data_IF_722251697928
#
_entry.id   IF_722251697928
#
_cell.length_a   1.000
_cell.length_b   1.000
_cell.length_c   1.000
_cell.angle_alpha   90.00
_cell.angle_beta   90.00
_cell.angle_gamma   90.00
#
_symmetry.space_group_name_H-M   'P 1'
#
loop_
_entity.id
_entity.type
_entity.pdbx_description
1 polymer ?
#
# COMPACT_ATOMS: atom_id res chain seq x y z
N UNK A 1 -28.79 38.78 -12.39
CA UNK A 1 -30.13 38.20 -12.79
C UNK A 1 -29.60 38.42 -14.39
N UNK A 2 -29.57 36.68 -14.39
CA UNK A 2 -29.12 36.53 -16.28
C UNK A 2 -30.57 36.11 -16.79
N UNK A 3 -30.99 36.72 -17.98
CA UNK A 3 -31.89 37.00 -18.84
C UNK A 3 -31.79 35.29 -19.63
N UNK A 4 -32.65 34.83 -19.30
CA UNK A 4 -32.84 33.07 -20.36
C UNK A 4 -33.38 33.24 -21.11
N UNK A 5 -32.87 32.94 -22.58
CA UNK A 5 -33.86 32.98 -23.70
C UNK A 5 -33.96 31.30 -24.41
N UNK A 6 -33.11 30.30 -23.85
CA UNK A 6 -33.30 29.43 -23.42
C UNK A 6 -34.46 28.32 -22.86
N UNK A 7 -34.75 27.28 -22.59
CA UNK A 7 -35.58 26.54 -22.06
C UNK A 7 -34.61 25.86 -21.19
N UNK A 8 -33.44 25.80 -21.07
CA UNK A 8 -32.41 25.67 -20.03
C UNK A 8 -31.56 26.40 -19.61
N UNK A 9 -30.99 26.78 -18.38
CA UNK A 9 -29.68 27.12 -17.95
C UNK A 9 -29.03 26.55 -16.97
N UNK A 10 -28.01 26.12 -16.74
CA UNK A 10 -27.10 25.57 -16.40
C UNK A 10 -25.85 26.45 -15.04
N UNK A 11 -26.70 26.01 -13.76
CA UNK A 11 -25.43 27.08 -12.52
C UNK A 11 -24.36 26.34 -12.43
N UNK A 12 -23.40 27.13 -12.65
CA UNK A 12 -22.06 26.82 -12.14
C UNK A 12 -21.76 27.27 -10.74
N UNK A 13 -20.83 26.91 -10.15
CA UNK A 13 -19.88 27.28 -8.94
C UNK A 13 -20.82 27.38 -7.81
N UNK A 14 -22.00 26.83 -8.10
CA UNK A 14 -22.85 26.23 -6.48
C UNK A 14 -22.07 25.50 -5.38
N UNK A 15 -21.62 25.88 -3.91
CA UNK A 15 -21.27 24.99 -2.98
C UNK A 15 -21.95 24.02 -2.63
N UNK A 16 -21.19 23.32 -2.31
CA UNK A 16 -22.37 21.51 -1.21
C UNK A 16 -22.74 22.21 0.03
N UNK A 17 -23.94 21.70 0.23
CA UNK A 17 -24.71 21.72 1.61
C UNK A 17 -25.91 23.34 1.06
N UNK A 18 -25.33 24.07 0.31
CA UNK A 18 -25.93 25.44 -0.58
C UNK A 18 -27.44 25.58 -0.53
N UNK A 19 -28.12 26.43 0.13
CA UNK A 19 -29.59 26.52 0.03
C UNK A 19 -29.90 27.44 -1.20
N UNK A 20 -30.22 27.22 -2.23
CA UNK A 20 -30.41 27.95 -3.16
C UNK A 20 -32.02 28.31 -3.84
N UNK A 21 -32.07 29.39 -4.37
CA UNK A 21 -33.63 30.01 -4.81
C UNK A 21 -33.65 30.34 -6.37
N UNK A 22 -34.62 29.39 -6.88
CA UNK A 22 -34.88 30.22 -8.71
C UNK A 22 -35.79 30.87 -8.88
N UNK A 23 -36.10 31.71 -9.58
CA UNK A 23 -37.00 32.50 -9.80
C UNK A 23 -37.00 32.73 -11.54
N UNK A 24 -38.23 32.51 -11.87
CA UNK A 24 -38.16 32.86 -13.89
C UNK A 24 -39.48 34.19 -13.81
N UNK A 25 -38.73 34.35 -14.56
CA UNK A 25 -40.14 35.83 -14.68
C UNK A 25 -40.10 36.02 -16.90
N UNK A 26 -41.28 35.87 -16.78
CA UNK A 26 -41.14 35.99 -18.40
C UNK A 26 -41.97 37.58 -18.46
N UNK A 27 -40.85 38.50 -19.45
CA UNK A 27 -41.10 39.59 -20.07
C UNK A 27 -41.69 39.12 -21.20
N UNK A 28 -43.16 40.13 -21.40
CA UNK A 28 -44.11 39.93 -22.60
C UNK A 28 -43.73 40.76 -23.60
N UNK A 29 -42.71 42.00 -23.56
CA UNK A 29 -41.72 42.85 -24.46
C UNK A 29 -41.13 43.74 -23.95
N UNK A 30 -40.20 44.23 -25.22
CA UNK A 30 -39.13 45.10 -25.25
C UNK A 30 -38.59 46.14 -24.44
N UNK A 31 -39.67 46.23 -24.00
CA UNK A 31 -40.14 47.30 -22.96
C UNK A 31 -40.11 47.65 -21.44
N UNK A 32 -40.29 46.42 -21.23
CA UNK A 32 -40.27 45.39 -19.37
C UNK A 32 -42.07 46.09 -18.59
N UNK A 33 -42.47 46.64 -19.55
CA UNK A 33 -43.57 47.42 -18.46
C UNK A 33 -44.64 46.19 -18.21
N UNK A 34 -44.65 45.27 -19.12
CA UNK A 34 -46.05 43.74 -18.68
C UNK A 34 -44.98 42.58 -18.71
N UNK A 35 -44.36 42.76 -17.43
CA UNK A 35 -43.72 41.72 -17.42
C UNK A 35 -44.97 40.75 -16.26
N UNK A 36 -45.46 39.39 -16.59
CA UNK A 36 -46.18 38.58 -15.94
C UNK A 36 -45.77 38.75 -14.28
N UNK A 37 -44.87 38.92 -13.66
CA UNK A 37 -44.39 38.30 -12.50
C UNK A 37 -43.76 37.40 -12.66
N UNK A 38 -43.02 36.95 -11.17
CA UNK A 38 -42.38 35.58 -11.12
C UNK A 38 -43.16 34.64 -10.94
N UNK A 39 -43.23 33.22 -11.58
CA UNK A 39 -43.87 32.47 -12.34
C UNK A 39 -43.92 31.07 -10.58
N UNK A 40 -42.92 31.37 -9.43
CA UNK A 40 -42.73 30.77 -8.93
C UNK A 40 -41.47 30.77 -8.22
N UNK A 41 -41.43 29.98 -7.06
CA UNK A 41 -39.56 30.21 -6.48
C UNK A 41 -39.91 28.65 -6.19
N UNK A 42 -38.54 27.97 -7.02
CA UNK A 42 -38.41 26.72 -6.38
C UNK A 42 -37.00 26.77 -5.89
N UNK A 43 -36.98 25.91 -4.57
CA UNK A 43 -35.90 25.87 -3.28
C UNK A 43 -35.49 24.51 -4.12
N UNK A 44 -34.02 24.34 -3.77
CA UNK A 44 -33.03 23.67 -4.13
C UNK A 44 -32.05 23.29 -3.29
N UNK A 45 -31.52 22.46 -2.89
CA UNK A 45 -30.25 22.18 -1.60
C UNK A 45 -29.51 21.12 -2.36
N UNK A 46 -28.42 21.60 -2.34
CA UNK A 46 -27.29 20.98 -3.14
C UNK A 46 -27.05 20.15 -2.49
N UNK A 47 -26.60 19.20 -3.22
CA UNK A 47 -25.89 17.72 -2.19
C UNK A 47 -24.20 17.87 -1.23
N UNK A 48 -24.70 17.33 -0.29
CA UNK A 48 -24.02 17.15 1.10
C UNK A 48 -22.78 16.28 0.67
N UNK A 49 -21.31 16.37 0.42
CA UNK A 49 -20.17 15.92 -0.02
C UNK A 49 -19.75 15.20 1.38
N UNK A 50 -20.50 14.25 1.90
CA UNK A 50 -20.24 13.34 3.43
C UNK A 50 -19.73 11.79 2.80
N UNK A 51 -18.69 12.11 2.35
CA UNK A 51 -18.30 10.86 2.08
C UNK A 51 -17.53 10.33 3.13
N UNK A 52 -17.64 9.02 3.28
CA UNK A 52 -16.56 8.86 4.69
C UNK A 52 -15.89 7.39 4.25
N UNK A 53 -14.83 6.89 4.20
CA UNK A 53 -13.56 5.62 4.32
C UNK A 53 -13.07 5.21 5.03
N UNK A 54 -13.47 4.06 5.28
CA UNK A 54 -12.81 2.95 6.34
C UNK A 54 -11.91 1.96 5.44
N UNK A 55 -10.77 1.44 6.03
CA UNK A 55 -10.03 0.89 5.36
C UNK A 55 -9.30 -0.61 6.54
N UNK A 56 -9.56 -1.65 5.40
CA UNK A 56 -8.72 -2.66 6.91
C UNK A 56 -7.80 -3.26 5.65
N UNK A 57 -6.68 -4.04 6.29
CA UNK A 57 -5.49 -4.36 5.39
C UNK A 57 -4.83 -5.31 6.19
N UNK A 58 -4.90 -6.69 4.68
CA UNK A 58 -3.77 -7.80 5.44
C UNK A 58 -2.41 -7.05 4.93
N UNK A 59 -1.11 -7.76 5.88
CA UNK A 59 -0.07 -7.44 5.42
C UNK A 59 1.11 -8.09 4.50
N UNK A 60 2.11 -8.32 4.14
CA UNK A 60 2.89 -9.66 3.73
C UNK A 60 3.43 -9.93 4.64
N UNK A 61 3.70 -11.17 4.74
CA UNK A 61 4.63 -12.11 5.77
C UNK A 61 6.15 -11.46 5.64
N UNK A 62 6.65 -11.66 4.02
CA UNK A 62 8.04 -10.83 3.71
C UNK A 62 7.98 -9.73 2.65
N UNK A 63 8.87 -9.03 2.85
CA UNK A 63 9.36 -7.93 2.20
C UNK A 63 9.60 -8.81 0.61
N UNK A 64 8.81 -8.30 -0.48
CA UNK A 64 9.34 -8.68 -1.41
C UNK A 64 7.95 -9.94 -2.11
N UNK A 65 7.09 -10.35 -1.50
CA UNK A 65 6.01 -10.89 -1.49
C UNK A 65 4.96 -9.87 -1.60
N UNK A 66 3.82 -10.54 -2.63
CA UNK A 66 2.86 -10.00 -3.11
C UNK A 66 1.38 -10.53 -2.72
N UNK A 67 1.12 -10.28 -1.06
CA UNK A 67 0.10 -11.25 -1.21
C UNK A 67 -0.45 -10.79 -0.14
N UNK A 68 -0.06 -9.18 0.13
CA UNK A 68 -1.07 -8.15 0.61
C UNK A 68 -2.55 -7.91 -0.21
N UNK A 69 -3.26 -7.38 1.04
CA UNK A 69 -5.20 -6.64 0.36
C UNK A 69 -5.08 -5.74 1.27
N UNK A 70 -6.07 -4.83 0.35
CA UNK A 70 -6.51 -4.14 1.18
C UNK A 70 -8.33 -4.02 1.16
N UNK A 71 -9.01 -4.04 2.25
CA UNK A 71 -10.57 -3.91 2.31
C UNK A 71 -10.82 -2.15 2.42
N UNK A 72 -11.99 -1.57 1.48
CA UNK A 72 -12.26 -0.51 1.01
C UNK A 72 -13.78 -0.09 1.73
N UNK A 73 -14.28 0.22 2.57
CA UNK A 73 -15.28 0.57 2.87
C UNK A 73 -15.84 1.93 2.65
N UNK A 74 -16.75 2.28 2.04
CA UNK A 74 -17.26 3.70 1.44
C UNK A 74 -18.78 3.65 1.89
N UNK A 75 -19.24 4.47 2.37
CA UNK A 75 -20.51 5.19 3.02
C UNK A 75 -21.04 6.77 2.53
N UNK A 76 -22.05 7.15 2.56
CA UNK A 76 -22.11 8.62 2.75
C UNK A 76 -22.53 8.79 0.82
N UNK A 77 -22.30 10.08 0.47
CA UNK A 77 -22.52 10.96 -1.01
C UNK A 77 -23.39 10.23 -1.51
N UNK A 78 -23.67 10.05 -2.79
CA UNK A 78 -24.77 10.04 -3.55
C UNK A 78 -25.04 8.21 -3.77
N UNK A 79 -24.11 7.27 -3.06
CA UNK A 79 -24.30 6.14 -3.15
C UNK A 79 -23.17 5.34 -4.39
N UNK A 80 -22.98 6.22 -5.70
CA UNK A 80 -22.25 5.52 -6.31
C UNK A 80 -21.08 6.03 -6.53
N UNK A 81 -20.19 4.97 -6.73
CA UNK A 81 -18.60 5.55 -6.53
C UNK A 81 -17.83 4.64 -7.54
N UNK A 82 -16.90 5.72 -7.53
CA UNK A 82 -15.61 5.59 -8.80
C UNK A 82 -14.35 5.41 -7.56
N UNK A 83 -13.19 4.87 -8.29
CA UNK A 83 -12.12 4.72 -7.05
C UNK A 83 -11.10 5.12 -8.30
N UNK A 84 -9.91 5.48 -7.59
CA UNK A 84 -8.53 5.88 -8.23
C UNK A 84 -7.63 5.31 -7.08
N UNK A 85 -6.69 4.48 -7.52
CA UNK A 85 -5.39 4.30 -6.21
C UNK A 85 -4.34 4.48 -7.32
N UNK A 86 -3.42 4.74 -6.28
CA UNK A 86 -1.99 5.41 -6.82
C UNK A 86 -1.21 4.38 -7.63
N UNK A 87 -1.59 3.14 -7.82
CA UNK A 87 -0.80 1.84 -8.42
C UNK A 87 -1.83 1.89 -10.12
N UNK A 88 -2.81 2.72 -9.95
CA UNK A 88 -3.29 2.98 -10.98
C UNK A 88 -4.65 1.97 -10.93
N UNK A 89 -5.18 0.89 -10.13
CA UNK A 89 -6.67 0.20 -9.92
C UNK A 89 -7.75 1.23 -9.71
N UNK A 90 -8.72 1.03 -10.35
CA UNK A 90 -9.76 1.41 -10.23
C UNK A 90 -11.13 0.87 -9.50
N UNK A 91 -11.09 -0.33 -8.95
CA UNK A 91 -11.46 -1.45 -7.60
C UNK A 91 -11.76 -0.84 -6.43
N UNK A 92 -12.87 -0.80 -5.88
CA UNK A 92 -13.08 -0.77 -4.38
C UNK A 92 -11.76 -1.46 -3.40
N UNK A 93 -11.39 -2.57 -3.48
CA UNK A 93 -10.26 -3.11 -2.89
C UNK A 93 -9.41 -3.92 -3.77
N UNK A 94 -7.72 -3.99 -3.34
CA UNK A 94 -6.98 -4.16 -3.86
C UNK A 94 -7.06 -5.73 -2.94
N UNK A 95 -6.00 -6.80 -4.15
CA UNK A 95 -5.39 -7.81 -3.56
C UNK A 95 -3.79 -8.01 -4.33
N UNK A 96 -3.14 -8.94 -3.94
CA UNK A 96 -2.00 -9.37 -4.66
C UNK A 96 -1.07 -7.91 -4.51
N UNK A 97 -0.76 -7.39 -3.25
CA UNK A 97 -0.11 -6.06 -2.66
C UNK A 97 1.07 -6.89 -2.51
N UNK A 98 2.30 -5.98 -2.73
CA UNK A 98 3.72 -5.84 -2.12
C UNK A 98 3.56 -4.82 -0.96
N UNK A 99 4.70 -4.63 -0.52
CA UNK A 99 4.66 -3.74 0.92
C UNK A 99 4.95 -2.37 -0.03
N UNK A 100 4.15 -1.31 0.80
CA UNK A 100 4.17 0.39 0.32
C UNK A 100 3.11 0.83 0.84
N UNK A 101 2.81 2.42 0.46
CA UNK A 101 2.06 3.30 0.49
C UNK A 101 0.70 3.14 -0.79
N UNK A 102 -0.17 2.81 -0.44
CA UNK A 102 -1.81 2.98 -0.97
C UNK A 102 -2.93 4.09 -0.71
N UNK A 103 -2.78 4.94 -1.53
CA UNK A 103 -3.90 6.37 -1.59
C UNK A 103 -5.13 5.59 -2.76
N UNK A 104 -6.00 6.62 -1.91
CA UNK A 104 -7.09 5.95 -2.94
C UNK A 104 -7.70 7.34 -2.75
N UNK A 105 -8.40 7.83 -4.15
CA UNK A 105 -9.59 8.52 -4.29
C UNK A 105 -10.65 8.48 -4.37
N UNK A 106 -11.34 8.12 -3.80
CA UNK A 106 -13.31 8.27 -4.25
C UNK A 106 -13.84 9.17 -4.85
N UNK A 107 -14.68 8.90 -5.73
CA UNK A 107 -15.56 10.13 -6.20
C UNK A 107 -16.78 9.23 -6.13
N UNK A 108 -17.93 10.28 -5.59
CA UNK A 108 -19.67 9.58 -6.48
C UNK A 108 -19.99 10.10 -7.46
N UNK A 109 -21.03 9.72 -7.81
CA UNK A 109 -21.70 10.54 -8.83
C UNK A 109 -22.03 12.15 -9.20
N UNK A 110 -22.15 12.36 -7.92
CA UNK A 110 -22.35 14.09 -7.54
C UNK A 110 -20.71 14.98 -7.73
N UNK A 111 -19.53 14.21 -7.78
CA UNK A 111 -18.72 14.69 -8.05
C UNK A 111 -17.90 15.45 -7.11
N UNK A 112 -18.06 14.55 -5.47
CA UNK A 112 -17.79 14.55 -4.44
C UNK A 112 -16.96 13.91 -4.36
N UNK A 113 -15.50 14.14 -3.85
CA UNK A 113 -14.66 13.24 -3.38
C UNK A 113 -13.75 12.96 -1.93
N UNK A 114 -13.35 11.95 -1.46
CA UNK A 114 -12.87 11.61 -0.35
C UNK A 114 -11.51 10.78 -0.55
N UNK A 115 -10.25 11.12 0.09
CA UNK A 115 -9.06 10.20 0.12
C UNK A 115 -8.68 9.50 0.98
N UNK A 116 -8.33 8.69 1.16
CA UNK A 116 -7.43 7.92 2.08
C UNK A 116 -6.01 7.02 1.54
N UNK A 117 -5.25 7.07 3.21
CA UNK A 117 -3.79 5.90 2.46
C UNK A 117 -4.07 4.96 3.26
N UNK A 118 -3.22 3.76 3.15
CA UNK A 118 -3.13 2.60 3.54
C UNK A 118 -1.74 1.74 3.41
N UNK A 119 -1.05 1.18 4.26
CA UNK A 119 0.17 0.97 3.93
C UNK A 119 0.14 -0.69 4.32
N UNK A 120 0.98 -1.38 3.30
CA UNK A 120 1.26 -2.88 3.62
C UNK A 120 2.50 -2.89 3.97
N UNK A 121 2.42 -3.46 4.99
CA UNK A 121 4.04 -3.67 5.79
C UNK A 121 4.38 -5.35 5.92
N UNK A 122 5.82 -5.58 5.49
CA UNK A 122 6.62 -6.98 5.75
C UNK A 122 7.45 -7.07 6.19
N UNK A 123 7.90 -8.34 7.08
CA UNK A 123 9.21 -8.80 7.53
C UNK A 123 10.38 -8.64 6.55
N UNK A 124 11.41 -7.74 7.03
CA UNK A 124 12.73 -8.04 5.74
C UNK A 124 13.11 -9.54 6.37
N UNK A 125 13.92 -9.93 4.86
CA UNK A 125 15.00 -10.66 5.68
C UNK A 125 15.99 -10.53 6.50
N UNK A 126 16.17 -11.72 7.26
CA UNK A 126 17.39 -11.52 8.09
C UNK A 126 18.94 -11.90 7.67
N UNK A 127 20.43 -10.84 7.42
CA UNK A 127 21.36 -11.54 7.09
C UNK A 127 22.24 -11.51 8.15
N UNK A 128 23.01 -12.76 8.33
CA UNK A 128 24.06 -13.05 9.13
C UNK A 128 25.62 -13.35 8.92
N UNK A 129 26.24 -13.25 9.54
CA UNK A 129 27.76 -13.69 9.01
C UNK A 129 28.63 -14.00 10.24
N UNK A 130 29.01 -15.09 9.56
CA UNK A 130 30.21 -15.71 10.74
C UNK A 130 31.59 -16.04 10.11
N UNK A 131 32.33 -16.33 10.92
CA UNK A 131 34.02 -17.21 10.24
C UNK A 131 34.11 -18.30 11.43
N UNK A 132 34.18 -19.36 10.99
CA UNK A 132 34.78 -20.62 11.59
C UNK A 132 35.89 -21.07 10.93
N UNK A 133 36.66 -21.70 11.74
CA UNK A 133 37.98 -22.29 11.73
C UNK A 133 38.20 -23.81 12.19
N UNK A 134 38.02 -24.58 11.18
CA UNK A 134 38.32 -26.01 11.65
C UNK A 134 39.74 -26.99 11.33
N UNK A 135 40.05 -27.89 11.88
CA UNK A 135 40.74 -28.80 11.17
C UNK A 135 40.76 -29.32 9.60
N UNK A 136 41.73 -29.88 9.27
CA UNK A 136 41.71 -30.98 8.50
C UNK A 136 41.12 -31.98 8.41
N UNK A 137 39.50 -32.81 8.12
CA UNK A 137 39.27 -33.83 8.35
C UNK A 137 37.31 -33.81 8.91
N UNK A 138 37.84 -32.38 9.24
CA UNK A 138 36.51 -31.48 10.11
C UNK A 138 35.37 -31.22 9.19
N UNK A 139 34.28 -31.05 9.54
CA UNK A 139 32.90 -30.10 9.03
C UNK A 139 32.61 -29.46 9.61
N UNK A 140 31.60 -27.99 9.12
CA UNK A 140 30.50 -27.71 9.44
C UNK A 140 29.31 -27.68 9.51
N UNK A 141 28.27 -27.88 10.14
CA UNK A 141 26.78 -28.00 9.24
C UNK A 141 26.25 -26.38 9.49
N UNK A 142 25.44 -26.05 8.24
CA UNK A 142 24.66 -24.68 8.68
C UNK A 142 23.23 -24.71 8.05
N UNK A 143 22.37 -25.24 8.56
CA UNK A 143 20.89 -25.51 7.67
C UNK A 143 21.48 -27.01 7.61
N UNK A 144 20.90 -27.18 6.10
CA UNK A 144 20.73 -28.96 5.66
C UNK A 144 22.28 -28.79 5.17
N UNK A 145 23.27 -27.85 5.18
CA UNK A 145 24.04 -27.91 4.07
C UNK A 145 25.68 -28.04 5.23
N UNK A 146 26.47 -28.80 4.22
CA UNK A 146 27.78 -29.48 5.39
C UNK A 146 28.95 -29.01 4.60
N UNK A 147 30.10 -28.21 5.11
CA UNK A 147 31.00 -27.57 4.57
C UNK A 147 32.21 -28.64 4.92
N UNK A 148 33.63 -28.91 4.34
CA UNK A 148 34.17 -29.18 4.70
C UNK A 148 35.98 -28.70 4.04
N UNK A 149 35.68 -27.94 3.54
CA UNK A 149 36.76 -26.62 2.33
C UNK A 149 36.74 -25.50 3.06
N UNK A 150 37.55 -25.04 2.97
CA UNK A 150 37.74 -23.46 2.88
C UNK A 150 37.21 -22.90 2.07
N UNK A 151 37.00 -21.65 2.21
CA UNK A 151 35.92 -20.79 1.51
C UNK A 151 34.62 -20.23 2.12
N UNK A 152 34.16 -19.04 1.28
CA UNK A 152 32.55 -18.46 1.82
C UNK A 152 31.79 -19.21 0.65
N UNK A 153 30.40 -19.17 2.08
CA UNK A 153 29.56 -20.20 1.38
C UNK A 153 28.26 -19.30 2.06
N UNK A 154 27.14 -19.43 1.48
CA UNK A 154 26.30 -19.13 1.50
C UNK A 154 24.76 -19.72 1.75
N UNK A 155 24.08 -19.70 2.74
CA UNK A 155 22.76 -20.24 2.83
C UNK A 155 21.83 -19.83 3.01
N UNK A 156 20.65 -19.97 2.51
CA UNK A 156 19.44 -19.56 2.90
C UNK A 156 18.35 -20.33 4.20
N UNK A 157 18.37 -20.35 4.66
CA UNK A 157 16.99 -20.51 6.36
C UNK A 157 15.88 -19.73 6.53
N UNK A 158 15.41 -20.57 6.62
CA UNK A 158 13.77 -20.11 7.03
C UNK A 158 14.27 -19.32 8.40
N UNK A 159 13.86 -18.31 8.73
CA UNK A 159 13.80 -17.89 10.13
C UNK A 159 12.53 -17.76 10.95
N UNK A 160 12.30 -17.77 11.80
CA UNK A 160 10.78 -17.71 13.05
C UNK A 160 10.22 -16.71 12.52
N UNK A 161 10.65 -15.59 12.11
CA UNK A 161 9.30 -14.58 11.18
C UNK A 161 8.76 -15.06 9.96
N UNK A 162 8.92 -16.29 9.62
CA UNK A 162 8.88 -16.56 8.50
C UNK A 162 9.43 -16.23 7.31
N UNK A 163 10.20 -15.33 7.12
CA UNK A 163 10.99 -14.77 5.93
C UNK A 163 12.81 -15.76 5.85
N UNK A 164 12.77 -16.17 4.71
CA UNK A 164 14.07 -16.81 4.23
C UNK A 164 15.41 -15.65 4.51
N UNK A 165 16.15 -16.35 5.47
CA UNK A 165 17.48 -15.21 5.82
C UNK A 165 18.90 -15.50 4.85
N UNK A 166 19.25 -14.94 5.67
CA UNK A 166 20.75 -15.00 4.67
C UNK A 166 21.87 -15.57 5.48
N UNK A 167 22.58 -16.30 5.43
CA UNK A 167 23.67 -16.56 6.41
C UNK A 167 24.89 -16.86 5.45
N UNK A 168 25.94 -15.97 5.51
CA UNK A 168 27.16 -15.97 5.33
C UNK A 168 28.05 -16.79 6.00
N UNK A 169 28.92 -17.92 5.68
CA UNK A 169 29.96 -18.38 6.68
C UNK A 169 31.52 -18.57 5.86
N UNK A 170 32.30 -17.47 6.43
CA UNK A 170 33.44 -18.07 5.82
C UNK A 170 34.16 -18.66 6.55
N UNK A 171 34.67 -20.59 6.02
CA UNK A 171 35.19 -21.40 6.72
C UNK A 171 36.51 -21.56 6.35
N UNK A 172 37.91 -21.52 7.23
CA UNK A 172 39.07 -21.69 7.20
C UNK A 172 39.19 -22.94 7.80
N UNK A 173 39.80 -23.82 6.75
CA UNK A 173 40.18 -25.23 7.08
C UNK A 173 41.82 -25.18 7.31
N UNK A 174 42.60 -25.47 8.48
CA UNK A 174 43.66 -25.33 8.84
C UNK A 174 44.46 -27.15 8.39
N UNK A 175 45.13 -27.29 7.59
CA UNK A 175 45.80 -28.38 7.09
C UNK A 175 46.85 -28.30 8.29
N UNK A 176 47.22 -30.35 8.55
CA UNK A 176 47.73 -30.53 9.78
C UNK A 176 49.60 -30.48 8.51
N UNK A 177 50.25 -29.43 9.13
CA UNK A 177 51.63 -29.67 9.12
C UNK A 177 52.43 -30.56 9.59
N UNK A 178 52.77 -31.92 8.71
CA UNK A 178 53.38 -33.08 8.92
C UNK A 178 55.21 -32.45 9.08
N UNK A 179 55.31 -31.46 10.48
CA UNK A 179 56.80 -31.11 10.29
C UNK A 179 57.13 -32.40 11.97
N UNK A 180 57.86 -32.45 11.75
CA UNK A 180 58.99 -33.25 12.74
C UNK A 180 59.45 -33.02 14.03
N UNK A 181 58.61 -32.21 14.74
CA UNK A 181 59.22 -31.74 15.93
C UNK A 181 58.49 -30.50 15.95
N UNK A 182 56.97 -30.21 16.58
CA UNK A 182 56.21 -30.03 17.42
C UNK A 182 54.45 -30.12 17.14
N UNK A 183 53.89 -31.40 17.64
CA UNK A 183 52.88 -31.33 17.65
C UNK A 183 51.36 -29.86 18.43
N UNK A 184 51.40 -29.38 17.40
CA UNK A 184 50.23 -28.41 18.09
C UNK A 184 48.83 -29.06 18.06
N UNK A 185 48.34 -29.53 19.11
CA UNK A 185 46.95 -30.08 19.40
C UNK A 185 45.63 -29.16 18.58
N UNK A 186 44.82 -29.65 17.61
CA UNK A 186 44.20 -29.23 17.47
C UNK A 186 42.98 -29.79 18.35
N UNK A 187 42.55 -28.35 19.45
CA UNK A 187 42.13 -28.51 20.63
C UNK A 187 40.27 -28.49 19.86
N UNK A 188 39.46 -29.92 19.48
CA UNK A 188 37.96 -30.00 19.62
C UNK A 188 37.30 -29.62 20.06
N UNK A 189 36.70 -27.87 19.98
CA UNK A 189 35.55 -27.06 20.54
C UNK A 189 34.11 -27.91 20.23
N UNK A 190 33.80 -28.61 21.27
CA UNK A 190 32.36 -28.89 21.62
C UNK A 190 31.35 -27.84 21.68
N UNK A 191 30.41 -27.32 20.96
CA UNK A 191 29.06 -25.90 20.97
C UNK A 191 28.54 -27.05 21.36
N UNK A 192 28.19 -26.84 23.11
CA UNK A 192 26.87 -27.03 23.55
C UNK A 192 26.07 -25.68 23.59
N UNK A 193 25.09 -25.22 22.50
CA UNK A 193 24.01 -24.40 22.16
C UNK A 193 22.72 -24.94 22.98
#
# INVERSE_FOLDING_TARGET
>A
NDTVTTNSYSLTGLTSNGVYRWRVMTMCDATGINNSGFTGTVVFTTASCNITLSTSSTNVVCSGASTGAIDLSVSGGSGSYTYLWSNGATTEDLTSLGTGFYNVTVTDSWGCTATTSVSIMGNLPLTSSNSQTICDGSSITVGTSTYTTSGTYIDVLTAANGCDSTVTTTLIVNVATTSSSNVTECDSYSWNG
#
